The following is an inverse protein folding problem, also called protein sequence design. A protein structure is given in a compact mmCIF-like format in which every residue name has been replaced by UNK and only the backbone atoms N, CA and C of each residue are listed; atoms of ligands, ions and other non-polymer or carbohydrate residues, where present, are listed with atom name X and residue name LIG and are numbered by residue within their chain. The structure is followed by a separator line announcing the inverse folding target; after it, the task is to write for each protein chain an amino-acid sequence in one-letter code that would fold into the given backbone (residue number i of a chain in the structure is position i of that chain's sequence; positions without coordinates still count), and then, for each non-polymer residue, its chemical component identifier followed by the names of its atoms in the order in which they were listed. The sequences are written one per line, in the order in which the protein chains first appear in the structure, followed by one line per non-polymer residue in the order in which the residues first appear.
data_IF_134628812284
#
_entry.id   IF_134628812284
#
_cell.length_a   1.000
_cell.length_b   1.000
_cell.length_c   1.000
_cell.angle_alpha   90.00
_cell.angle_beta   90.00
_cell.angle_gamma   90.00
#
_symmetry.space_group_name_H-M   'P 1'
#
loop_
_entity.id
_entity.type
_entity.pdbx_description
1 polymer ?
#
# COMPACT_ATOMS: atom_id res chain seq x y z
N UNK A 1 13.43 -3.31 -34.10
CA UNK A 1 12.43 -3.71 -33.62
C UNK A 1 11.63 -4.82 -33.72
N UNK A 2 11.10 -4.84 -35.16
CA UNK A 2 10.44 -5.74 -35.92
C UNK A 2 11.09 -7.06 -35.79
N UNK A 3 10.46 -8.26 -36.58
CA UNK A 3 10.68 -9.82 -36.78
C UNK A 3 10.23 -10.02 -37.89
N UNK A 4 10.75 -9.37 -38.96
CA UNK A 4 9.52 -9.49 -40.23
C UNK A 4 10.08 -11.22 -40.88
N UNK A 5 10.48 -12.36 -40.37
CA UNK A 5 10.71 -13.23 -40.52
C UNK A 5 9.66 -14.42 -40.05
N UNK A 6 8.79 -13.37 -38.99
CA UNK A 6 7.29 -14.17 -38.41
C UNK A 6 6.06 -13.66 -39.21
N UNK A 7 5.32 -14.70 -39.44
CA UNK A 7 4.19 -13.83 -40.15
C UNK A 7 3.33 -12.93 -39.05
N UNK A 8 3.14 -11.92 -39.64
CA UNK A 8 1.74 -10.66 -38.84
C UNK A 8 0.45 -11.77 -38.67
N UNK A 9 0.50 -12.55 -39.30
CA UNK A 9 -0.85 -13.67 -39.13
C UNK A 9 -0.56 -14.79 -38.39
N UNK A 10 0.58 -15.13 -37.92
CA UNK A 10 0.61 -16.05 -36.89
C UNK A 10 0.98 -16.01 -36.03
N UNK A 11 1.74 -14.68 -35.53
CA UNK A 11 2.10 -14.35 -34.24
C UNK A 11 2.79 -12.53 -34.09
N UNK A 12 1.51 -11.75 -34.68
CA UNK A 12 1.78 -10.43 -34.57
C UNK A 12 2.68 -9.72 -33.43
N UNK A 13 2.51 -10.04 -32.23
CA UNK A 13 3.13 -9.25 -31.11
C UNK A 13 5.04 -9.86 -31.19
N UNK A 14 5.04 -11.25 -31.71
CA UNK A 14 6.40 -11.22 -32.49
C UNK A 14 7.03 -10.52 -33.61
N UNK A 15 6.18 -10.93 -34.50
CA UNK A 15 6.28 -9.92 -35.90
C UNK A 15 6.85 -8.56 -35.25
N UNK A 16 5.88 -7.62 -34.79
CA UNK A 16 6.16 -5.86 -34.37
C UNK A 16 7.45 -5.81 -33.45
N UNK A 17 7.44 -6.81 -32.51
CA UNK A 17 8.14 -6.54 -31.22
C UNK A 17 9.42 -7.46 -30.95
N UNK A 18 9.36 -8.56 -32.52
CA UNK A 18 10.09 -10.14 -31.34
C UNK A 18 11.82 -9.33 -31.24
N UNK A 19 12.65 -8.32 -32.30
CA UNK A 19 13.75 -8.52 -31.82
C UNK A 19 13.92 -6.57 -31.14
N UNK A 20 12.56 -6.74 -29.92
CA UNK A 20 13.13 -5.32 -28.90
C UNK A 20 14.05 -5.54 -28.15
N UNK A 21 14.23 -6.44 -27.48
CA UNK A 21 14.84 -7.01 -26.83
C UNK A 21 16.59 -6.55 -27.19
N UNK A 22 16.94 -7.24 -28.11
CA UNK A 22 18.29 -6.92 -28.76
C UNK A 22 19.02 -5.49 -28.80
N UNK A 23 18.24 -4.37 -29.04
CA UNK A 23 17.62 -2.97 -28.30
C UNK A 23 17.92 -2.72 -27.08
N UNK A 24 16.83 -3.16 -26.31
CA UNK A 24 16.65 -2.17 -24.94
C UNK A 24 17.01 -3.60 -23.84
N UNK A 25 18.62 -4.27 -23.63
CA UNK A 25 18.46 -4.61 -22.67
C UNK A 25 18.42 -4.20 -21.59
N UNK A 26 18.13 -5.22 -20.57
CA UNK A 26 17.74 -5.02 -18.50
C UNK A 26 19.23 -3.72 -18.52
N UNK A 27 18.71 -2.15 -18.30
CA UNK A 27 20.07 -2.01 -17.81
C UNK A 27 20.29 -2.25 -16.46
N UNK A 28 21.97 -2.52 -15.98
CA UNK A 28 22.05 -2.81 -14.43
C UNK A 28 22.39 -0.58 -14.46
N UNK A 29 21.94 -0.38 -13.49
CA UNK A 29 22.48 1.16 -12.78
C UNK A 29 24.12 0.97 -11.97
N UNK A 30 24.98 1.99 -11.74
CA UNK A 30 25.75 2.02 -10.52
C UNK A 30 26.23 3.49 -10.23
N UNK A 31 27.20 3.18 -9.29
CA UNK A 31 27.46 3.95 -8.15
C UNK A 31 26.72 5.23 -7.39
N UNK A 32 26.23 5.34 -7.04
CA UNK A 32 26.57 6.86 -5.55
C UNK A 32 26.06 6.32 -3.99
N UNK A 33 26.56 6.59 -2.98
CA UNK A 33 26.45 5.97 -2.03
C UNK A 33 25.35 6.79 -1.11
N UNK A 34 23.99 5.81 -0.55
CA UNK A 34 23.55 5.75 0.67
C UNK A 34 24.35 6.24 1.61
N UNK A 35 23.87 6.80 3.03
CA UNK A 35 24.62 6.61 4.03
C UNK A 35 23.75 5.81 5.07
N UNK A 36 23.02 4.90 4.90
CA UNK A 36 22.28 4.17 5.81
C UNK A 36 22.05 3.70 7.27
N UNK A 37 23.81 4.57 7.57
CA UNK A 37 24.10 4.47 8.80
C UNK A 37 24.35 6.02 9.21
N UNK A 38 23.76 6.58 8.64
CA UNK A 38 23.31 8.34 9.34
C UNK A 38 22.77 8.10 10.74
N UNK A 39 23.14 8.99 11.53
CA UNK A 39 22.63 8.51 12.93
C UNK A 39 21.52 9.37 12.83
N UNK A 40 21.31 11.07 11.97
CA UNK A 40 20.05 11.55 12.27
C UNK A 40 18.76 10.55 11.74
N UNK A 41 18.70 10.05 10.51
CA UNK A 41 18.38 9.43 9.92
C UNK A 41 18.03 8.52 10.72
N UNK A 42 18.78 7.04 11.51
CA UNK A 42 18.15 6.26 12.53
C UNK A 42 17.06 6.55 13.00
N UNK A 43 17.77 7.94 14.38
CA UNK A 43 16.86 8.50 15.53
C UNK A 43 15.76 9.13 15.11
N UNK A 44 15.21 9.69 13.32
CA UNK A 44 14.18 9.81 13.28
C UNK A 44 13.18 8.79 12.91
N UNK A 45 13.58 7.19 12.44
CA UNK A 45 12.86 6.24 12.27
C UNK A 45 12.55 6.06 13.39
N UNK A 46 13.50 6.20 14.46
CA UNK A 46 12.67 6.07 16.14
C UNK A 46 11.70 6.79 16.49
N UNK A 47 11.97 8.27 16.51
CA UNK A 47 11.01 9.17 16.58
C UNK A 47 9.46 8.88 16.26
N UNK A 48 9.36 8.29 14.94
CA UNK A 48 8.53 7.94 14.54
C UNK A 48 7.41 7.05 15.22
N UNK A 49 8.29 5.84 15.49
CA UNK A 49 7.90 5.21 15.93
C UNK A 49 7.05 5.80 18.09
N UNK A 50 8.14 6.24 18.34
CA UNK A 50 7.77 6.71 19.59
C UNK A 50 6.34 7.45 19.94
N UNK A 51 6.03 7.88 18.51
CA UNK A 51 4.45 8.53 18.84
C UNK A 51 3.56 7.33 18.68
N UNK A 52 3.53 6.41 18.67
CA UNK A 52 2.83 5.50 18.84
C UNK A 52 3.09 4.53 20.04
N UNK A 53 4.32 4.09 20.51
CA UNK A 53 4.36 3.44 21.30
C UNK A 53 5.90 3.27 21.47
N UNK A 54 6.55 2.33 22.44
CA UNK A 54 8.04 1.63 21.93
C UNK A 54 7.96 0.20 21.04
N UNK A 55 9.15 0.33 20.51
CA UNK A 55 9.57 -1.28 19.70
C UNK A 55 9.32 -2.39 20.70
N UNK A 56 8.72 -3.02 21.09
CA UNK A 56 8.81 -4.19 21.45
C UNK A 56 10.31 -5.30 21.24
N UNK A 57 10.80 -5.17 19.86
CA UNK A 57 11.96 -5.89 19.41
C UNK A 57 13.20 -5.35 20.21
N UNK A 58 13.15 -3.85 20.32
CA UNK A 58 13.95 -3.29 21.39
C UNK A 58 14.25 -3.29 22.31
N UNK A 59 13.26 -2.82 23.03
CA UNK A 59 12.37 -3.18 24.61
C UNK A 59 12.63 -4.55 25.49
N UNK A 60 12.04 -5.30 24.75
CA UNK A 60 12.32 -6.89 25.01
C UNK A 60 11.71 -6.94 25.96
N UNK A 61 11.69 -7.67 27.07
CA UNK A 61 10.70 -8.09 28.28
C UNK A 61 10.25 -6.77 29.21
N UNK A 62 10.81 -5.83 29.28
CA UNK A 62 10.16 -4.77 29.47
C UNK A 62 9.40 -3.68 29.16
N UNK A 63 8.67 -4.14 28.09
CA UNK A 63 7.66 -3.83 27.39
C UNK A 63 6.38 -3.97 27.68
N UNK A 64 5.89 -3.20 27.99
CA UNK A 64 4.70 -3.19 28.72
C UNK A 64 3.07 -2.90 27.96
N UNK A 65 2.93 -4.65 27.79
CA UNK A 65 1.71 -4.61 26.26
C UNK A 65 0.44 -4.27 26.92
N UNK A 66 0.29 -3.67 28.43
CA UNK A 66 -1.32 -3.56 28.63
C UNK A 66 -1.64 -1.89 28.41
N UNK A 67 -0.58 -1.28 27.70
CA UNK A 67 -0.91 0.31 27.16
C UNK A 67 -1.14 0.34 25.84
N UNK A 68 -1.03 -1.21 25.21
CA UNK A 68 -0.64 -1.02 23.64
C UNK A 68 -2.12 -1.87 23.37
N UNK A 69 -2.40 -1.03 22.14
CA UNK A 69 -4.11 -1.50 21.69
C UNK A 69 -3.84 -1.25 19.98
N UNK A 70 -3.58 -2.49 19.08
CA UNK A 70 -3.15 -2.52 17.76
C UNK A 70 -4.21 -1.90 17.00
N UNK A 71 -5.58 -1.71 17.79
CA UNK A 71 -6.51 -0.90 16.25
C UNK A 71 -6.47 0.08 16.50
N UNK A 72 -6.49 0.95 18.24
CA UNK A 72 -6.07 1.60 18.04
C UNK A 72 -5.22 3.22 17.66
N UNK A 73 -3.56 1.88 17.70
CA UNK A 73 -2.39 2.34 17.15
C UNK A 73 -2.69 2.65 15.20
N UNK A 74 -3.18 1.39 14.60
CA UNK A 74 -3.48 1.91 13.07
C UNK A 74 -4.41 2.71 12.86
N UNK A 75 -5.38 3.07 13.60
CA UNK A 75 -6.60 4.37 13.65
C UNK A 75 -5.52 5.18 13.42
N UNK A 76 -5.11 5.53 14.23
CA UNK A 76 -4.20 6.92 14.58
C UNK A 76 -3.12 7.27 13.46
N UNK A 77 -2.64 6.02 13.19
CA UNK A 77 -1.59 5.89 12.04
C UNK A 77 -2.49 6.63 10.72
N UNK A 78 -3.48 5.85 10.09
CA UNK A 78 -4.56 6.13 9.16
C UNK A 78 -5.11 7.08 9.09
N UNK A 79 -4.84 8.39 10.74
CA UNK A 79 -5.29 9.54 10.34
C UNK A 79 -4.37 10.47 10.02
N UNK A 80 -3.18 10.02 10.60
CA UNK A 80 -1.59 11.22 10.84
C UNK A 80 -1.37 11.06 9.34
N UNK A 81 -0.73 9.53 8.63
CA UNK A 81 -0.32 9.08 7.96
C UNK A 81 -0.74 8.86 6.53
N UNK A 82 -2.39 8.51 6.52
CA UNK A 82 -2.90 8.24 5.55
C UNK A 82 -2.30 6.72 5.15
N UNK A 83 -1.85 5.78 6.09
CA UNK A 83 -1.40 4.87 5.30
C UNK A 83 -2.43 3.63 6.42
N UNK A 84 -2.92 2.61 5.88
CA UNK A 84 -3.40 1.52 6.20
C UNK A 84 -2.94 0.40 6.48
N UNK A 85 -2.38 -0.09 8.16
CA UNK A 85 -1.52 -1.23 7.82
C UNK A 85 -2.89 -2.81 8.00
N UNK A 86 -3.67 -2.58 8.88
CA UNK A 86 -4.22 -4.15 8.89
C UNK A 86 -5.45 -3.71 8.32
N UNK A 87 -6.51 -2.51 8.64
CA UNK A 87 -7.37 -2.25 8.34
C UNK A 87 -7.31 -0.92 7.25
N UNK A 88 -8.29 -1.15 6.01
CA UNK A 88 -8.32 0.20 5.37
C UNK A 88 -9.97 1.14 5.88
N UNK A 89 -9.89 1.80 5.78
CA UNK A 89 -11.34 2.70 6.09
C UNK A 89 -11.20 3.59 5.07
N UNK A 90 -12.10 3.88 4.34
CA UNK A 90 -12.65 4.96 3.43
C UNK A 90 -14.08 5.68 3.37
N UNK A 91 -13.82 7.20 3.65
CA UNK A 91 -15.21 7.68 3.40
C UNK A 91 -15.36 7.71 1.82
N UNK A 92 -16.81 7.42 1.33
CA UNK A 92 -16.81 8.20 -0.03
C UNK A 92 -18.37 8.63 0.13
N UNK A 93 -18.69 10.01 -1.10
CA UNK A 93 -19.71 10.91 -0.65
C UNK A 93 -20.16 11.32 0.30
N UNK A 94 -19.64 11.13 1.19
CA UNK A 94 -19.79 11.89 2.97
C UNK A 94 -21.08 10.68 3.99
N UNK A 95 -21.68 9.95 2.83
CA UNK A 95 -22.21 8.69 3.51
C UNK A 95 -22.20 7.73 3.95
N UNK A 96 -21.12 6.96 3.37
CA UNK A 96 -20.79 5.77 3.61
C UNK A 96 -19.27 5.79 3.87
N UNK A 97 -19.44 4.85 5.11
CA UNK A 97 -17.91 4.76 5.72
C UNK A 97 -17.66 2.95 5.05
N UNK A 98 -16.66 2.70 3.81
CA UNK A 98 -16.33 1.42 3.53
C UNK A 98 -14.92 1.36 4.24
N UNK A 99 -15.45 -0.09 4.63
CA UNK A 99 -14.68 -0.82 5.45
C UNK A 99 -13.80 -2.16 5.52
N UNK A 100 -12.71 -2.22 5.33
CA UNK A 100 -12.24 -3.43 4.32
C UNK A 100 -10.85 -3.69 5.28
N UNK A 101 -10.49 -5.36 5.13
CA UNK A 101 -9.21 -5.37 5.57
C UNK A 101 -7.73 -5.16 4.68
N UNK A 102 -7.01 -5.11 5.17
CA UNK A 102 -5.54 -4.75 3.89
C UNK A 102 -5.56 -6.21 3.29
N UNK A 103 -5.39 -5.70 1.98
CA UNK A 103 -5.08 -7.02 1.58
C UNK A 103 -3.35 -7.21 0.69
N UNK A 104 -3.27 -5.82 0.46
CA UNK A 104 -2.02 -5.37 0.14
C UNK A 104 -0.59 -5.38 1.16
N UNK A 105 -0.17 -6.51 1.64
CA UNK A 105 0.22 -6.55 2.57
C UNK A 105 1.73 -7.12 1.77
N UNK A 106 2.58 -5.89 1.86
CA UNK A 106 3.31 -5.75 0.48
C UNK A 106 5.08 -7.17 0.61
N UNK A 107 5.19 -7.54 -0.33
CA UNK A 107 6.28 -8.71 -0.79
C UNK A 107 7.78 -8.29 -0.14
N UNK A 108 8.08 -6.63 0.22
CA UNK A 108 9.21 -7.31 0.45
C UNK A 108 9.39 -6.48 1.94
N UNK A 109 9.51 -7.94 2.81
CA UNK A 109 9.12 -7.68 4.37
C UNK A 109 10.64 -7.03 5.07
N UNK A 110 10.33 -6.18 5.97
CA UNK A 110 11.27 -5.48 6.74
C UNK A 110 11.98 -6.90 6.90
N UNK A 111 13.72 -7.27 6.62
CA UNK A 111 14.68 -8.37 6.68
C UNK A 111 14.94 -8.70 8.19
N UNK A 112 15.67 -9.52 8.34
CA UNK A 112 16.64 -9.48 9.65
C UNK A 112 17.70 -8.61 9.55
N UNK A 113 18.21 -8.40 8.01
CA UNK A 113 19.25 -7.36 7.76
C UNK A 113 18.99 -5.82 8.17
N UNK A 114 17.82 -5.45 7.86
CA UNK A 114 17.26 -4.38 7.95
C UNK A 114 17.24 -3.90 9.20
N UNK A 115 16.22 -4.88 10.13
CA UNK A 115 16.64 -4.85 11.54
C UNK A 115 17.83 -4.76 12.51
N UNK A 116 19.06 -5.65 11.89
CA UNK A 116 20.39 -4.98 12.43
C UNK A 116 20.82 -3.55 11.66
N UNK A 117 20.67 -3.26 11.12
CA UNK A 117 20.96 -1.96 10.27
C UNK A 117 20.28 -1.17 10.86
N UNK A 118 19.04 -0.79 10.62
CA UNK A 118 18.34 0.65 11.32
C UNK A 118 17.96 0.63 12.71
N UNK A 119 17.67 -0.79 13.14
CA UNK A 119 17.61 -0.89 14.35
C UNK A 119 18.59 -0.87 15.71
N UNK A 120 19.68 -2.00 15.07
CA UNK A 120 20.56 -1.96 16.21
C UNK A 120 20.70 -3.37 16.70
N UNK A 121 19.30 -4.31 16.08
CA UNK A 121 18.71 -5.39 17.07
C UNK A 121 19.89 -6.51 16.50
N UNK A 122 19.64 -7.53 18.01
CA UNK A 122 21.16 -8.44 17.59
C UNK A 122 20.89 -9.49 16.46
N UNK A 123 21.66 -10.10 15.77
CA UNK A 123 21.35 -11.04 14.97
C UNK A 123 20.41 -12.08 15.16
N UNK A 124 20.05 -12.58 16.75
CA UNK A 124 19.05 -13.77 17.15
C UNK A 124 17.82 -12.95 17.04
N UNK A 125 17.66 -11.65 17.69
CA UNK A 125 16.47 -11.03 17.91
C UNK A 125 15.88 -10.62 16.88
N UNK A 126 16.77 -10.34 15.91
CA UNK A 126 16.81 -9.86 14.45
C UNK A 126 15.83 -11.01 13.84
N UNK A 127 16.36 -12.24 13.93
CA UNK A 127 16.24 -13.36 12.88
C UNK A 127 14.25 -14.03 13.52
N UNK A 128 14.48 -14.01 14.70
CA UNK A 128 13.50 -14.22 15.33
C UNK A 128 12.22 -13.42 15.04
N UNK A 129 12.22 -11.88 15.20
CA UNK A 129 11.37 -11.11 14.79
C UNK A 129 11.10 -10.93 13.16
N UNK A 130 11.75 -11.39 12.31
CA UNK A 130 11.96 -10.92 10.98
C UNK A 130 10.53 -12.31 10.79
N UNK A 131 10.87 -13.63 11.46
CA UNK A 131 10.40 -14.58 11.60
C UNK A 131 8.89 -14.44 11.62
N UNK A 132 8.86 -13.86 12.83
CA UNK A 132 7.75 -13.84 13.81
C UNK A 132 6.34 -13.15 12.78
N UNK A 133 7.17 -11.84 12.37
CA UNK A 133 6.76 -10.62 11.32
C UNK A 133 6.12 -11.33 9.96
N UNK A 134 7.01 -12.47 9.35
CA UNK A 134 6.50 -13.10 8.43
C UNK A 134 5.59 -14.14 8.34
N UNK A 135 5.40 -14.98 9.40
CA UNK A 135 4.55 -15.35 9.51
C UNK A 135 3.04 -15.00 10.25
N UNK A 136 2.82 -13.65 10.74
CA UNK A 136 1.70 -12.54 10.84
C UNK A 136 0.83 -12.23 9.83
N UNK A 137 2.31 -11.68 8.49
CA UNK A 137 2.05 -11.60 7.24
C UNK A 137 1.33 -12.61 6.32
N UNK A 138 1.96 -13.81 6.66
CA UNK A 138 0.94 -15.23 5.84
C UNK A 138 -0.34 -15.18 6.81
N UNK A 139 -0.34 -15.28 8.23
CA UNK A 139 -1.41 -15.03 8.38
C UNK A 139 -2.73 -14.37 8.08
N UNK A 140 -2.06 -12.82 7.99
CA UNK A 140 -2.98 -12.05 7.43
C UNK A 140 -3.64 -12.46 5.91
N UNK A 141 -2.42 -12.33 5.53
CA UNK A 141 -2.79 -13.15 3.77
C UNK A 141 -3.85 -13.86 3.62
N UNK A 142 -3.51 -15.21 4.14
CA UNK A 142 -4.41 -16.45 4.84
C UNK A 142 -6.27 -16.02 4.32
N UNK A 143 -6.86 -16.82 3.17
CA UNK A 143 -8.45 -15.73 3.18
C UNK A 143 -8.13 -15.08 2.53
N UNK A 144 -7.43 -14.45 1.75
CA UNK A 144 -7.17 -13.58 0.17
C UNK A 144 -8.06 -14.60 -0.53
N UNK A 145 -9.64 -14.69 -0.64
CA UNK A 145 -10.11 -15.46 -1.76
C UNK A 145 -9.04 -15.21 -3.33
N UNK A 146 -8.35 -15.76 -3.61
CA UNK A 146 -7.53 -15.92 -4.59
C UNK A 146 -8.27 -14.97 -5.97
N UNK A 147 -7.91 -14.01 -6.42
CA UNK A 147 -8.16 -13.32 -8.22
C UNK A 147 -9.29 -13.30 -8.74
N UNK A 148 -10.44 -13.68 -7.94
CA UNK A 148 -12.02 -13.45 -8.61
C UNK A 148 -12.10 -11.85 -8.02
N UNK A 149 -11.94 -11.05 -8.96
CA UNK A 149 -12.99 -9.94 -9.04
C UNK A 149 -13.64 -9.27 -7.70
N UNK A 150 -12.75 -8.59 -7.13
CA UNK A 150 -13.77 -7.64 -5.22
C UNK A 150 -15.04 -7.13 -6.04
N UNK A 151 -15.35 -7.68 -6.91
CA UNK A 151 -17.19 -7.67 -7.34
C UNK A 151 -17.96 -8.28 -6.85
N UNK A 152 -18.04 -8.04 -5.74
CA UNK A 152 -19.73 -8.29 -5.31
C UNK A 152 -19.25 -8.77 -3.75
N UNK A 153 -19.28 -8.84 -2.52
CA UNK A 153 -19.13 -9.37 -1.26
C UNK A 153 -19.43 -8.11 -0.31
N UNK A 154 -20.38 -7.31 -0.30
CA UNK A 154 -20.75 -6.25 0.63
C UNK A 154 -21.52 -6.72 1.60
N UNK A 155 -21.41 -5.79 2.63
CA UNK A 155 -22.28 -6.50 3.70
C UNK A 155 -22.74 -5.31 4.36
N UNK A 156 -23.91 -4.84 4.18
CA UNK A 156 -24.46 -3.08 4.81
C UNK A 156 -24.96 -3.13 6.27
N UNK A 157 -24.26 -2.14 7.28
CA UNK A 157 -24.17 -2.13 8.43
C UNK A 157 -24.82 -1.05 9.05
N UNK A 158 -25.61 -0.88 10.22
CA UNK A 158 -25.13 0.30 10.71
C UNK A 158 -24.20 0.20 12.28
N UNK A 159 -23.93 1.05 12.94
CA UNK A 159 -22.24 1.46 13.94
C UNK A 159 -22.98 0.03 14.44
N UNK A 160 -24.03 0.24 15.65
CA UNK A 160 -24.41 -0.46 16.52
C UNK A 160 -24.52 -1.96 16.05
N UNK A 161 -24.95 -2.48 15.20
CA UNK A 161 -25.09 -3.65 14.41
C UNK A 161 -23.59 -4.35 14.23
N UNK A 162 -22.50 -3.46 13.65
CA UNK A 162 -21.49 -4.23 14.05
C UNK A 162 -21.14 -3.75 14.89
N UNK A 163 -20.80 -3.35 15.63
CA UNK A 163 -20.66 -2.73 17.01
C UNK A 163 -20.54 -4.32 17.63
N UNK A 164 -22.19 -4.85 17.89
CA UNK A 164 -23.06 -5.67 18.40
C UNK A 164 -22.11 -7.09 17.73
N UNK A 165 -22.17 -7.26 16.70
CA UNK A 165 -21.45 -8.65 15.90
C UNK A 165 -19.73 -8.57 16.51
N UNK A 166 -18.84 -8.00 16.40
CA UNK A 166 -17.45 -8.13 16.56
C UNK A 166 -16.70 -7.11 17.81
N UNK A 167 -17.86 -6.84 18.66
CA UNK A 167 -17.54 -6.00 20.03
C UNK A 167 -16.37 -6.94 20.75
N UNK A 168 -15.43 -7.95 20.56
CA UNK A 168 -15.09 -8.76 21.03
C UNK A 168 -13.58 -8.78 20.28
N UNK A 169 -13.57 -8.56 19.27
CA UNK A 169 -12.27 -7.69 18.37
C UNK A 169 -11.63 -6.27 18.32
N UNK A 170 -12.77 -5.21 18.45
CA UNK A 170 -12.23 -4.14 18.50
C UNK A 170 -13.68 -2.71 19.12
N UNK A 171 -13.56 -1.91 19.04
CA UNK A 171 -14.46 -1.36 19.30
C UNK A 171 -14.58 -0.09 18.30
N UNK A 172 -15.58 -0.24 17.10
CA UNK A 172 -15.76 0.48 15.94
C UNK A 172 -16.14 1.73 16.35
N UNK A 173 -17.02 2.17 17.41
CA UNK A 173 -17.03 3.80 17.28
C UNK A 173 -16.18 4.25 17.40
N UNK A 174 -14.90 3.66 18.53
CA UNK A 174 -13.92 4.58 19.16
C UNK A 174 -13.05 4.53 17.50
N UNK A 175 -12.84 3.51 17.33
CA UNK A 175 -11.99 3.33 15.90
C UNK A 175 -12.09 3.88 14.95
N UNK A 176 -13.14 4.23 14.38
CA UNK A 176 -13.97 5.71 13.70
C UNK A 176 -13.65 6.74 13.86
N UNK A 177 -14.10 7.55 15.34
CA UNK A 177 -13.95 8.47 15.39
C UNK A 177 -12.44 9.00 15.70
N UNK A 178 -11.27 7.92 16.12
CA UNK A 178 -10.04 8.63 15.81
C UNK A 178 -9.73 8.33 14.35
N UNK A 179 -10.19 8.03 13.45
CA UNK A 179 -9.85 8.25 12.60
C UNK A 179 -10.35 9.89 11.39
N UNK A 180 -11.52 9.84 11.82
CA UNK A 180 -12.59 10.71 10.88
C UNK A 180 -12.45 11.94 11.99
N UNK A 181 -12.38 11.77 13.43
CA UNK A 181 -13.36 12.58 14.15
C UNK A 181 -14.46 12.70 15.03
N UNK A 182 -15.18 12.90 15.60
CA UNK A 182 -16.66 12.62 16.57
C UNK A 182 -17.50 13.48 15.45
N UNK A 183 -17.56 14.50 14.94
CA UNK A 183 -18.58 14.74 14.01
C UNK A 183 -18.75 14.57 12.95
N UNK A 184 -18.19 13.69 11.77
CA UNK A 184 -17.44 13.26 10.78
C UNK A 184 -18.10 11.83 10.15
N UNK A 185 -18.21 10.78 11.07
CA UNK A 185 -18.62 9.42 10.52
C UNK A 185 -20.34 9.62 10.18
N UNK A 186 -20.39 8.29 9.03
CA UNK A 186 -21.57 8.25 8.47
C UNK A 186 -22.08 6.66 9.09
N UNK A 187 -23.55 7.02 9.31
CA UNK A 187 -24.45 5.77 10.17
C UNK A 187 -24.16 4.86 8.85
N UNK A 188 -24.35 4.66 7.72
CA UNK A 188 -24.06 3.44 7.03
C UNK A 188 -22.42 2.54 6.73
N UNK A 189 -22.26 1.78 7.08
CA UNK A 189 -21.07 0.94 7.03
C UNK A 189 -21.15 -0.09 6.01
N UNK A 190 -20.15 0.03 5.06
CA UNK A 190 -20.15 -1.27 4.05
C UNK A 190 -18.76 -1.58 4.10
N UNK A 191 -19.03 -3.03 4.95
CA UNK A 191 -17.83 -4.13 5.04
C UNK A 191 -17.51 -4.53 3.88
N UNK A 192 -16.41 -4.76 3.31
CA UNK A 192 -16.08 -5.57 2.29
C UNK A 192 -15.36 -6.93 3.00
N UNK A 193 -15.67 -8.04 1.95
CA UNK A 193 -15.72 -9.51 2.28
C UNK A 193 -15.27 -9.59 3.79
N UNK A 194 -16.55 -9.87 4.61
CA UNK A 194 -17.01 -9.89 5.83
C UNK A 194 -16.09 -11.49 6.12
N UNK A 195 -15.96 -12.34 5.31
CA UNK A 195 -15.57 -13.48 5.34
C UNK A 195 -13.97 -13.05 5.80
N UNK A 196 -13.24 -12.74 5.26
CA UNK A 196 -12.03 -12.17 5.15
C UNK A 196 -12.02 -11.63 6.11
N UNK A 197 -12.38 -10.46 6.37
CA UNK A 197 -12.39 -9.39 7.40
C UNK A 197 -12.40 -10.17 8.81
N UNK A 198 -13.65 -10.77 9.44
CA UNK A 198 -13.20 -12.11 10.29
C UNK A 198 -11.85 -12.35 10.38
N UNK A 199 -11.75 -13.11 9.69
CA UNK A 199 -10.11 -14.04 9.38
C UNK A 199 -9.41 -13.19 10.41
N UNK A 200 -9.61 -12.00 9.29
CA UNK A 200 -7.77 -10.75 9.77
C UNK A 200 -8.22 -10.65 11.68
N UNK A 201 -9.07 -10.40 11.97
CA UNK A 201 -9.45 -9.83 13.36
C UNK A 201 -9.20 -10.97 13.56
N UNK A 202 -9.62 -12.65 13.54
CA UNK A 202 -9.30 -13.70 14.29
C UNK A 202 -7.44 -13.64 14.46
N UNK A 203 -7.07 -13.51 13.40
CA UNK A 203 -5.52 -13.51 12.97
C UNK A 203 -4.70 -13.01 13.99
N UNK A 204 -5.27 -11.55 14.37
CA UNK A 204 -4.84 -10.48 15.34
C UNK A 204 -5.16 -10.73 16.76
N UNK A 205 -5.95 -11.25 17.05
CA UNK A 205 -6.05 -11.60 18.19
C UNK A 205 -5.87 -12.97 18.75
N UNK A 206 -5.77 -13.86 17.77
CA UNK A 206 -4.66 -14.91 18.39
C UNK A 206 -3.19 -14.81 18.65
N UNK A 207 -2.36 -13.56 18.09
CA UNK A 207 -1.22 -12.92 17.46
C UNK A 207 -0.38 -12.36 18.95
N UNK A 208 0.60 -12.76 19.77
CA UNK A 208 1.26 -12.02 20.66
C UNK A 208 1.23 -10.11 20.88
N UNK A 209 0.79 -9.77 21.22
CA UNK A 209 0.66 -8.17 21.36
C UNK A 209 2.24 -7.76 20.54
N UNK A 210 3.34 -8.14 21.13
CA UNK A 210 4.73 -7.60 20.96
C UNK A 210 4.63 -8.17 19.91
N UNK A 211 4.10 -9.15 18.86
CA UNK A 211 4.31 -8.95 17.76
C UNK A 211 3.10 -8.91 16.93
N UNK A 212 2.35 -8.21 17.63
CA UNK A 212 1.26 -7.10 16.43
C UNK A 212 1.95 -5.63 16.73
N UNK A 213 2.66 -5.25 17.73
CA UNK A 213 2.96 -4.02 17.88
C UNK A 213 4.20 -4.13 17.08
N UNK A 214 5.08 -4.78 16.72
CA UNK A 214 6.73 -5.04 15.89
C UNK A 214 6.20 -5.07 14.56
N UNK A 215 4.71 -5.40 14.37
CA UNK A 215 4.21 -5.69 12.98
C UNK A 215 3.94 -3.98 12.22
N UNK A 216 3.29 -3.70 13.25
CA UNK A 216 2.33 -2.44 12.91
C UNK A 216 3.34 -1.51 13.04
N UNK A 217 4.29 -1.16 13.93
CA UNK A 217 5.51 -0.05 13.73
C UNK A 217 6.09 -0.45 12.67
N UNK A 218 6.90 -1.36 12.18
CA UNK A 218 7.66 -1.67 10.97
C UNK A 218 6.90 -1.39 9.56
N UNK A 219 5.96 -1.94 9.81
CA UNK A 219 4.81 -1.80 8.90
C UNK A 219 4.40 0.00 8.50
N UNK A 220 4.59 0.65 9.22
CA UNK A 220 4.20 2.39 9.26
C UNK A 220 5.88 3.09 8.69
N UNK A 221 6.91 2.12 8.90
CA UNK A 221 8.29 2.61 8.55
C UNK A 221 8.97 2.02 7.58
N UNK A 222 7.96 0.69 6.90
CA UNK A 222 8.49 0.91 5.52
C UNK A 222 8.79 1.77 4.27
N UNK A 223 8.02 2.42 4.42
CA UNK A 223 8.04 3.60 3.37
C UNK A 223 8.65 4.85 3.76
N UNK A 224 9.68 5.11 4.58
CA UNK A 224 10.42 5.27 4.73
C UNK A 224 11.82 4.92 4.73
N UNK A 225 12.51 3.37 4.74
CA UNK A 225 13.05 2.74 4.17
C UNK A 225 13.87 2.74 3.32
N UNK A 226 15.15 3.53 2.75
CA UNK A 226 16.07 3.52 1.74
C UNK A 226 16.13 2.04 1.35
N UNK A 227 15.36 1.25 0.33
CA UNK A 227 15.63 0.50 -0.34
C UNK A 227 16.21 0.36 -1.40
N UNK A 228 16.58 1.95 -1.99
CA UNK A 228 17.47 1.92 -3.22
C UNK A 228 19.14 1.41 -3.63
N UNK A 229 19.49 0.37 -4.69
CA UNK A 229 20.59 0.17 -4.57
C UNK A 229 21.80 1.75 -4.40
N UNK A 230 23.09 1.04 -4.28
CA UNK A 230 24.03 2.27 -4.54
C UNK A 230 24.12 2.38 -6.42
N UNK A 231 23.76 3.55 -6.67
CA UNK A 231 23.28 4.18 -8.11
C UNK A 231 21.73 4.37 -8.38
N UNK A 232 21.05 3.41 -7.96
CA UNK A 232 19.93 3.88 -8.16
C UNK A 232 19.22 5.33 -7.61
N UNK A 233 19.80 5.59 -6.82
CA UNK A 233 19.44 6.84 -5.57
C UNK A 233 18.75 7.79 -6.52
N UNK A 234 19.22 8.40 -7.37
CA UNK A 234 18.84 9.35 -8.92
C UNK A 234 17.11 8.85 -8.54
N UNK A 235 17.01 7.77 -9.71
CA UNK A 235 15.91 7.35 -9.73
C UNK A 235 14.62 7.34 -8.63
N UNK A 236 15.66 6.57 -7.58
CA UNK A 236 14.90 6.08 -6.36
C UNK A 236 13.87 7.82 -6.04
N UNK A 237 14.89 8.66 -6.04
CA UNK A 237 14.55 10.26 -5.33
C UNK A 237 13.75 11.05 -6.30
N UNK A 238 13.71 10.26 -7.68
CA UNK A 238 12.58 10.74 -8.98
C UNK A 238 11.76 10.54 -8.31
N UNK A 239 11.36 9.24 -8.65
CA UNK A 239 10.16 8.17 -8.25
C UNK A 239 9.37 8.46 -7.01
N UNK A 240 10.42 8.59 -5.57
CA UNK A 240 9.36 8.99 -4.35
C UNK A 240 8.60 10.59 -4.56
N UNK A 241 9.75 11.36 -5.44
CA UNK A 241 8.88 12.96 -5.73
C UNK A 241 7.96 13.02 -6.30
N UNK A 242 8.06 12.02 -7.82
CA UNK A 242 6.37 11.61 -8.40
C UNK A 242 5.25 10.71 -7.70
N UNK A 243 5.87 10.13 -6.99
CA UNK A 243 4.64 9.39 -5.75
C UNK A 243 3.95 10.67 -5.03
N UNK A 244 5.09 11.44 -4.52
CA UNK A 244 4.54 12.17 -3.39
C UNK A 244 4.21 13.73 -3.75
N UNK A 245 4.45 14.13 -4.59
CA UNK A 245 4.32 15.13 -5.20
C UNK A 245 3.90 15.57 -6.98
N UNK A 246 3.33 14.09 -7.23
CA UNK A 246 2.70 14.30 -8.65
C UNK A 246 2.28 15.57 -9.26
N UNK A 247 0.96 15.96 -8.32
CA UNK A 247 1.03 17.48 -9.24
C UNK A 247 1.66 18.26 -9.41
N UNK A 248 2.96 18.51 -8.33
CA UNK A 248 3.65 19.55 -8.86
C UNK A 248 5.11 19.38 -9.55
N UNK A 249 5.28 17.74 -9.70
CA UNK A 249 5.92 17.35 -10.57
C UNK A 249 5.60 17.00 -12.19
N UNK A 250 4.52 16.39 -12.24
CA UNK A 250 3.83 16.39 -13.64
C UNK A 250 3.45 18.11 -14.00
N UNK A 251 3.00 19.25 -13.24
CA UNK A 251 2.92 20.32 -13.82
C UNK A 251 4.21 21.39 -14.06
N UNK A 252 5.18 20.78 -13.74
CA UNK A 252 6.56 21.23 -13.96
C UNK A 252 7.02 20.50 -15.62
N UNK A 253 6.49 19.39 -15.58
CA UNK A 253 7.02 18.49 -16.56
C UNK A 253 5.84 19.17 -17.60
N UNK A 254 4.91 19.05 -17.87
CA UNK A 254 3.66 19.76 -18.76
C UNK A 254 4.36 21.45 -19.39
N UNK A 255 4.32 22.25 -17.86
CA UNK A 255 5.07 23.22 -18.59
C UNK A 255 6.47 23.81 -19.47
N UNK A 256 7.09 22.67 -19.13
CA UNK A 256 8.29 22.64 -19.84
C UNK A 256 8.18 22.01 -21.15
N UNK A 257 7.13 20.80 -21.06
CA UNK A 257 7.53 19.93 -22.67
C UNK A 257 5.88 20.36 -23.38
N UNK A 258 4.69 21.60 -22.80
CA UNK A 258 3.64 21.56 -23.64
C UNK A 258 3.45 21.49 -25.15
N UNK A 259 2.97 21.42 -26.17
CA UNK A 259 2.51 21.75 -27.45
C UNK A 259 1.22 21.92 -27.77
N UNK A 260 0.87 23.30 -27.78
CA UNK A 260 -0.83 23.42 -28.43
C UNK A 260 -0.97 22.49 -29.67
N UNK A 261 -0.14 22.33 -30.79
CA UNK A 261 -0.50 21.57 -31.54
C UNK A 261 -0.65 20.33 -31.02
N UNK A 262 0.32 19.74 -30.44
CA UNK A 262 -0.10 18.09 -30.08
C UNK A 262 -1.21 18.32 -29.57
N UNK A 263 -1.24 19.02 -28.39
CA UNK A 263 -2.83 19.33 -27.45
C UNK A 263 -4.33 19.64 -28.43
N UNK A 264 -3.86 19.91 -29.68
CA UNK A 264 -4.82 20.18 -30.24
C UNK A 264 -5.27 18.64 -31.05
N UNK A 265 -4.39 17.71 -31.44
CA UNK A 265 -4.38 16.62 -32.10
C UNK A 265 -4.94 15.72 -31.71
N UNK A 266 -4.50 15.89 -29.84
CA UNK A 266 -5.08 15.06 -28.98
C UNK A 266 -6.61 14.61 -28.91
N UNK A 267 -6.99 15.88 -28.60
CA UNK A 267 -8.36 16.34 -28.72
C UNK A 267 -9.28 16.22 -29.92
N UNK A 268 -8.76 16.24 -31.42
CA UNK A 268 -9.38 15.90 -32.43
C UNK A 268 -8.96 14.41 -32.60
N UNK A 269 -8.07 13.78 -32.20
CA UNK A 269 -8.52 12.29 -32.06
C UNK A 269 -9.24 11.83 -30.98
N UNK A 270 -9.82 12.27 -30.17
CA UNK A 270 -10.60 11.79 -29.21
C UNK A 270 -12.09 12.38 -29.58
N UNK A 271 -12.19 13.50 -29.64
CA UNK A 271 -13.55 13.54 -31.04
C UNK A 271 -14.35 12.33 -31.67
N UNK A 272 -12.71 12.51 -32.60
CA UNK A 272 -12.79 11.14 -33.54
C UNK A 272 -13.10 10.19 -33.11
N UNK A 273 -12.80 9.14 -32.00
CA UNK A 273 -13.02 7.89 -31.44
C UNK A 273 -14.16 8.69 -30.48
N UNK A 274 -14.57 9.62 -30.29
CA UNK A 274 -16.02 9.38 -29.25
C UNK A 274 -16.96 9.71 -30.56
N UNK A 275 -17.15 9.90 -31.57
CA UNK A 275 -17.79 10.44 -32.82
C UNK A 275 -18.03 8.85 -32.89
N UNK A 276 -16.55 7.81 -33.62
CA UNK A 276 -17.25 6.23 -33.91
C UNK A 276 -17.77 5.39 -33.34
N UNK A 277 -17.51 5.72 -32.22
CA UNK A 277 -18.02 5.09 -30.26
C UNK A 277 -19.63 5.35 -30.49
N UNK A 278 -19.54 6.37 -31.04
CA UNK A 278 -21.45 6.89 -30.85
C UNK A 278 -22.16 5.82 -32.36
N UNK A 279 -21.79 6.06 -33.32
CA UNK A 279 -22.05 5.60 -34.51
C UNK A 279 -22.27 4.31 -34.19
N UNK A 280 -21.05 3.25 -33.74
CA UNK A 280 -21.23 2.23 -33.74
C UNK A 280 -22.16 1.61 -32.40
N UNK A 281 -22.81 2.26 -31.46
CA UNK A 281 -23.78 2.19 -30.51
C UNK A 281 -25.37 2.60 -30.82
N UNK A 282 -25.34 3.77 -32.37
CA UNK A 282 -26.60 3.66 -33.50
C UNK A 282 -26.77 2.51 -33.73
N UNK A 283 -26.02 1.19 -33.76
CA UNK A 283 -26.07 0.05 -34.66
C UNK A 283 -26.61 0.49 -36.28
N UNK A 284 -26.31 -0.33 -37.32
CA UNK A 284 -26.12 -0.44 -38.55
C UNK A 284 -28.12 -0.84 -38.37
N UNK A 285 -28.67 0.14 -38.55
CA UNK A 285 -30.27 0.26 -38.66
C UNK A 285 -30.70 -0.90 -40.39
N UNK A 286 -30.58 -2.60 -40.13
CA UNK A 286 -31.03 -3.15 -40.77
C UNK A 286 -32.57 -3.17 -40.60
#
# INVERSE_FOLDING_TARGET
MMRPEISPCDDFYTHACGNWHRHNPAQLYGDIQTNRNDVHYKLALENVIQEYGELPALVGAQWNSSNFSWWRTVAQIQQKYGKNIILDTQIQLIKFVFLKANTNFSDSPVTASDLQQYFGLSASVARQTAQELSDLKKGLASGVHGTGSLNGKYSVYILDKLQEKYSNHLNFTEFLSLIFGEEKFAKILVLIDEEFFANVLLTMRSTPSATQANFIMLTLLEEFLIDAKPGDMTTWCTENTKKYFSQVAEHAVYERYRSAAAESEVFNIWEQIRGLFRQQLMGDKF
#
